data_IF_800640859361
#
_entry.id   IF_800640859361
#
_cell.length_a   1.000
_cell.length_b   1.000
_cell.length_c   1.000
_cell.angle_alpha   90.00
_cell.angle_beta   90.00
_cell.angle_gamma   90.00
#
_symmetry.space_group_name_H-M   'P 1'
#
loop_
_entity.id
_entity.type
_entity.pdbx_description
1 polymer ?
#
# COMPACT_ATOMS: atom_id res chain seq x y z
N UNK A 1 29.94 14.90 -36.97
CA UNK A 1 30.27 14.18 -35.57
C UNK A 1 29.47 13.58 -34.47
N UNK A 2 28.66 14.22 -33.95
CA UNK A 2 27.40 13.37 -32.82
C UNK A 2 26.99 12.21 -33.73
N UNK A 3 26.50 12.31 -34.86
CA UNK A 3 25.45 11.40 -35.48
C UNK A 3 26.39 10.07 -35.45
N UNK A 4 27.79 10.30 -35.46
CA UNK A 4 28.51 9.13 -35.67
C UNK A 4 28.78 8.18 -34.76
N UNK A 5 28.82 9.16 -33.68
CA UNK A 5 28.96 8.30 -32.33
C UNK A 5 27.91 7.35 -31.88
N UNK A 6 26.74 7.55 -32.09
CA UNK A 6 25.78 7.04 -32.30
C UNK A 6 25.65 5.72 -33.12
N UNK A 7 26.02 5.60 -33.88
CA UNK A 7 25.94 4.10 -34.62
C UNK A 7 26.41 3.13 -33.51
N UNK A 8 25.62 2.19 -33.63
CA UNK A 8 25.84 0.81 -32.70
C UNK A 8 26.72 0.31 -33.44
N UNK A 9 27.28 0.18 -34.16
CA UNK A 9 28.22 -0.50 -35.35
C UNK A 9 29.48 0.14 -35.43
N UNK A 10 29.55 1.44 -34.50
CA UNK A 10 31.01 1.86 -34.80
C UNK A 10 31.54 1.26 -33.30
N UNK A 11 32.84 0.95 -33.92
CA UNK A 11 33.98 0.47 -32.48
C UNK A 11 34.01 1.99 -31.76
N UNK A 12 33.84 1.36 -30.04
CA UNK A 12 33.69 2.33 -29.01
C UNK A 12 32.27 3.01 -28.94
N UNK A 13 31.75 2.46 -29.64
CA UNK A 13 30.20 2.47 -28.80
C UNK A 13 29.25 2.18 -28.12
N UNK A 14 30.30 1.00 -27.12
CA UNK A 14 30.20 0.66 -25.51
C UNK A 14 30.51 1.27 -24.71
N UNK A 15 30.10 2.60 -24.16
CA UNK A 15 30.45 3.32 -23.07
C UNK A 15 29.39 4.14 -22.72
N UNK A 16 29.46 4.35 -21.35
CA UNK A 16 28.26 5.19 -20.12
C UNK A 16 28.16 6.06 -21.14
N UNK A 17 29.07 7.13 -21.59
CA UNK A 17 28.95 8.49 -22.11
C UNK A 17 27.98 8.37 -23.63
N UNK A 18 27.79 7.15 -23.92
CA UNK A 18 27.34 7.20 -25.66
C UNK A 18 26.09 6.58 -25.18
N UNK A 19 25.86 5.69 -24.20
CA UNK A 19 24.52 5.44 -23.83
C UNK A 19 23.85 6.31 -23.44
N UNK A 20 24.11 7.48 -22.37
CA UNK A 20 23.37 8.62 -21.76
C UNK A 20 23.06 9.38 -23.33
N UNK A 21 23.81 9.60 -24.36
CA UNK A 21 23.30 10.59 -25.22
C UNK A 21 22.06 9.71 -26.06
N UNK A 22 22.50 8.22 -26.07
CA UNK A 22 21.40 7.30 -26.94
C UNK A 22 20.10 7.56 -25.96
N UNK A 23 19.94 7.40 -24.32
CA UNK A 23 18.34 7.65 -24.12
C UNK A 23 18.21 8.99 -24.27
N UNK A 24 19.27 10.25 -23.81
CA UNK A 24 18.42 11.37 -24.32
C UNK A 24 18.04 11.81 -25.55
N UNK A 25 18.56 10.51 -26.67
CA UNK A 25 17.81 10.78 -28.00
C UNK A 25 16.61 10.25 -27.84
N UNK A 26 16.19 9.18 -27.17
CA UNK A 26 15.05 8.29 -27.34
C UNK A 26 13.73 9.23 -26.24
N UNK A 27 14.29 9.69 -25.86
CA UNK A 27 12.97 10.11 -24.64
C UNK A 27 12.34 11.85 -24.85
N UNK A 28 11.81 11.97 -24.60
CA UNK A 28 10.66 13.20 -24.45
C UNK A 28 9.99 14.11 -23.78
N UNK A 29 10.94 13.67 -22.25
CA UNK A 29 10.84 13.91 -21.09
C UNK A 29 11.99 14.38 -20.01
N UNK A 30 11.84 15.07 -19.18
CA UNK A 30 13.19 15.50 -18.63
C UNK A 30 13.60 14.63 -17.13
N UNK A 31 14.60 13.99 -17.22
CA UNK A 31 15.37 13.44 -16.41
C UNK A 31 15.91 14.02 -14.74
N UNK A 32 15.52 13.03 -13.83
CA UNK A 32 16.29 13.94 -12.47
C UNK A 32 17.94 14.05 -12.62
N UNK A 33 18.71 14.94 -12.24
CA UNK A 33 20.06 15.10 -12.15
C UNK A 33 20.56 13.86 -11.85
N UNK A 34 20.54 12.85 -10.95
CA UNK A 34 20.81 11.30 -10.74
C UNK A 34 21.04 10.46 -11.10
N UNK A 35 19.65 10.65 -12.57
CA UNK A 35 19.36 9.79 -13.58
C UNK A 35 20.46 8.76 -13.72
N UNK A 36 21.92 9.51 -14.04
CA UNK A 36 22.95 8.69 -14.67
C UNK A 36 23.75 7.94 -14.12
N UNK A 37 23.70 7.98 -12.80
CA UNK A 37 24.64 7.17 -11.50
C UNK A 37 23.46 5.80 -11.62
N UNK A 38 22.05 6.04 -11.43
CA UNK A 38 21.61 4.61 -10.83
C UNK A 38 21.01 4.31 -12.77
N UNK A 39 21.37 4.56 -13.98
CA UNK A 39 21.69 3.39 -14.92
C UNK A 39 23.05 3.21 -14.95
N UNK A 40 24.28 3.84 -14.53
CA UNK A 40 25.50 3.33 -14.41
C UNK A 40 25.63 2.45 -13.48
N UNK A 41 24.96 2.67 -12.14
CA UNK A 41 24.78 1.49 -11.54
C UNK A 41 24.23 0.07 -11.69
N UNK A 42 23.26 0.28 -12.68
CA UNK A 42 22.47 -0.61 -13.28
C UNK A 42 23.11 -1.76 -14.19
N UNK A 43 23.82 -0.89 -14.96
CA UNK A 43 24.94 -1.38 -15.81
C UNK A 43 26.18 -1.45 -16.00
N UNK A 44 26.77 -0.29 -14.88
CA UNK A 44 28.10 -0.42 -14.60
C UNK A 44 29.58 -1.62 -14.39
N UNK A 45 28.88 -3.09 -14.05
CA UNK A 45 28.94 -4.65 -14.56
C UNK A 45 29.61 -4.84 -16.04
N UNK A 46 28.60 -4.31 -16.80
CA UNK A 46 28.51 -4.66 -18.46
C UNK A 46 29.55 -2.97 -19.26
N UNK A 47 29.35 -2.22 -18.75
CA UNK A 47 29.99 -1.37 -19.50
C UNK A 47 31.68 -1.69 -19.97
N UNK A 48 32.34 -2.67 -19.23
CA UNK A 48 33.46 -2.87 -19.44
C UNK A 48 33.45 -4.32 -19.87
N UNK A 49 32.28 -5.45 -20.49
CA UNK A 49 32.57 -6.50 -21.36
C UNK A 49 32.47 -6.02 -22.61
N UNK A 50 33.83 -7.14 -22.87
CA UNK A 50 34.36 -7.42 -24.45
C UNK A 50 32.89 -7.98 -24.89
N UNK A 51 32.70 -7.70 -26.36
CA UNK A 51 31.31 -8.20 -26.88
C UNK A 51 31.40 -9.81 -27.33
N UNK A 52 30.69 -10.21 -26.74
CA UNK A 52 30.34 -11.57 -26.32
C UNK A 52 30.68 -12.85 -25.25
N UNK A 53 31.12 -11.66 -24.07
CA UNK A 53 31.40 -12.07 -22.68
C UNK A 53 30.38 -11.65 -22.03
N UNK A 54 29.11 -12.39 -21.19
CA UNK A 54 28.46 -12.28 -20.23
C UNK A 54 27.30 -11.57 -21.30
N UNK A 55 26.17 -11.91 -19.97
CA UNK A 55 24.97 -11.50 -20.80
C UNK A 55 24.49 -10.09 -20.16
N UNK A 56 23.65 -9.32 -20.59
CA UNK A 56 23.17 -8.09 -20.16
C UNK A 56 22.41 -8.25 -19.06
N UNK A 57 22.22 -7.53 -18.45
CA UNK A 57 20.73 -7.43 -17.18
C UNK A 57 19.40 -7.66 -17.92
N UNK A 58 18.77 -8.64 -17.75
CA UNK A 58 17.00 -8.59 -18.41
C UNK A 58 16.55 -7.33 -17.57
N UNK A 59 15.63 -7.03 -18.76
CA UNK A 59 15.09 -5.65 -18.84
C UNK A 59 14.62 -5.15 -17.10
N UNK A 60 13.86 -6.37 -16.68
CA UNK A 60 12.94 -6.29 -15.56
C UNK A 60 14.10 -6.16 -14.25
N UNK A 61 15.63 -6.92 -14.30
CA UNK A 61 16.14 -6.40 -13.19
C UNK A 61 16.96 -4.99 -14.10
N UNK A 62 17.02 -4.67 -14.67
CA UNK A 62 17.92 -3.18 -15.47
C UNK A 62 16.63 -2.44 -14.37
N UNK A 63 15.38 -2.55 -15.03
CA UNK A 63 14.66 -0.94 -14.54
C UNK A 63 14.34 -1.33 -13.05
N UNK A 64 14.63 -2.36 -12.34
CA UNK A 64 14.71 -2.76 -10.94
C UNK A 64 15.54 -2.02 -9.63
N UNK A 65 16.54 -2.21 -10.57
CA UNK A 65 18.01 -1.82 -10.17
C UNK A 65 18.21 -0.11 -10.20
N UNK A 66 17.83 0.37 -11.50
CA UNK A 66 17.33 1.70 -12.02
C UNK A 66 16.26 2.61 -10.48
N UNK A 67 15.81 1.50 -10.48
CA UNK A 67 14.74 2.49 -9.51
C UNK A 67 14.69 2.21 -7.88
N UNK A 68 15.63 0.94 -7.37
CA UNK A 68 15.84 1.07 -6.04
C UNK A 68 16.52 1.71 -6.11
N UNK A 69 17.66 2.24 -6.80
CA UNK A 69 18.86 3.50 -6.67
C UNK A 69 18.22 4.28 -6.16
N UNK A 70 17.22 5.11 -7.46
CA UNK A 70 17.10 6.54 -7.23
C UNK A 70 15.73 6.54 -6.12
N UNK A 71 15.58 5.63 -5.26
CA UNK A 71 14.69 5.15 -4.32
C UNK A 71 15.60 5.94 -3.01
N UNK A 72 16.70 5.07 -2.66
CA UNK A 72 17.50 5.31 -2.19
C UNK A 72 18.19 6.59 -2.00
N UNK A 73 18.47 7.49 -2.97
CA UNK A 73 18.59 8.75 -3.07
C UNK A 73 17.39 9.85 -3.11
N UNK A 74 16.20 9.03 -2.82
CA UNK A 74 14.95 9.72 -2.12
C UNK A 74 14.55 10.85 -3.86
N UNK A 75 14.91 9.95 -5.11
CA UNK A 75 14.42 10.39 -6.38
C UNK A 75 13.03 10.15 -6.34
N UNK A 76 11.76 10.64 -6.32
CA UNK A 76 10.78 10.38 -7.66
C UNK A 76 10.55 9.86 -8.92
N UNK A 77 10.65 9.16 -9.63
CA UNK A 77 10.57 9.07 -10.83
C UNK A 77 9.61 8.12 -11.10
N UNK A 78 8.74 8.02 -12.35
CA UNK A 78 7.74 6.59 -12.52
C UNK A 78 8.54 5.78 -13.08
N UNK A 79 8.30 4.95 -12.61
CA UNK A 79 8.84 3.17 -13.16
C UNK A 79 8.41 3.36 -14.85
N UNK A 80 7.02 3.74 -16.11
CA UNK A 80 7.09 3.71 -16.53
C UNK A 80 8.29 4.89 -17.82
N UNK A 81 8.33 5.78 -17.24
CA UNK A 81 9.74 6.32 -17.46
C UNK A 81 10.95 5.84 -17.44
N UNK A 82 11.44 4.84 -16.36
CA UNK A 82 12.30 4.18 -16.25
C UNK A 82 12.53 3.01 -17.34
N UNK A 83 11.07 2.45 -17.33
CA UNK A 83 11.04 1.27 -18.34
C UNK A 83 11.25 1.99 -20.20
N UNK A 84 10.82 2.87 -20.49
CA UNK A 84 11.15 3.93 -21.25
C UNK A 84 12.78 4.10 -21.78
N UNK A 85 13.24 4.26 -20.75
CA UNK A 85 14.85 4.53 -20.66
C UNK A 85 15.28 3.38 -21.11
N UNK A 86 15.28 2.47 -20.40
CA UNK A 86 15.62 0.87 -20.14
C UNK A 86 15.58 0.21 -21.93
N UNK A 87 13.95 0.35 -22.38
CA UNK A 87 13.66 -0.07 -23.93
C UNK A 87 14.49 1.00 -24.83
N UNK A 88 14.92 1.77 -24.46
CA UNK A 88 15.94 2.94 -25.84
C UNK A 88 16.98 2.33 -25.60
N UNK A 89 17.73 1.97 -24.28
CA UNK A 89 18.85 1.07 -24.24
C UNK A 89 19.17 0.25 -24.78
N UNK A 90 17.84 -0.68 -24.46
CA UNK A 90 17.77 -2.40 -24.95
C UNK A 90 17.66 -2.07 -26.92
N UNK A 91 16.66 -1.58 -27.39
CA UNK A 91 16.62 -0.84 -28.27
C UNK A 91 18.21 -0.81 -29.46
N UNK A 92 18.69 -0.14 -28.52
CA UNK A 92 20.26 0.37 -29.31
C UNK A 92 21.03 -0.83 -29.13
N UNK A 93 21.42 -1.74 -27.80
CA UNK A 93 22.18 -2.57 -27.59
C UNK A 93 22.24 -3.76 -28.72
N UNK A 94 20.56 -4.22 -28.61
CA UNK A 94 20.19 -5.25 -30.24
C UNK A 94 21.04 -4.78 -31.25
N UNK A 95 20.98 -3.64 -32.00
CA UNK A 95 21.80 -3.27 -32.62
C UNK A 95 23.74 -3.47 -32.93
N UNK A 96 24.44 -3.56 -31.65
CA UNK A 96 25.43 -3.32 -31.95
C UNK A 96 26.15 -5.24 -32.28
N UNK A 97 27.05 -5.34 -33.35
CA UNK A 97 26.94 -6.16 -34.04
C UNK A 97 27.62 -7.51 -32.82
N UNK A 98 27.35 -8.78 -32.23
CA UNK A 98 27.89 -9.31 -32.00
C UNK A 98 27.22 -9.35 -30.55
N UNK A 99 26.51 -8.21 -29.93
CA UNK A 99 25.77 -8.37 -28.49
C UNK A 99 24.38 -9.30 -28.27
N UNK A 100 24.87 -10.20 -27.69
CA UNK A 100 23.55 -10.91 -27.28
C UNK A 100 23.13 -10.44 -25.96
N UNK A 101 21.30 -10.18 -25.97
CA UNK A 101 20.98 -10.32 -25.10
C UNK A 101 20.22 -11.85 -24.93
N UNK A 102 20.23 -12.23 -23.83
CA UNK A 102 20.04 -13.35 -23.54
C UNK A 102 18.58 -13.41 -23.80
N UNK A 103 18.36 -13.72 -25.08
CA UNK A 103 16.67 -14.66 -25.63
C UNK A 103 15.85 -15.06 -24.83
N UNK A 104 16.83 -16.06 -23.93
CA UNK A 104 15.65 -16.91 -22.81
C UNK A 104 15.06 -16.20 -22.14
N UNK A 105 14.83 -14.66 -22.16
CA UNK A 105 13.88 -14.09 -21.16
C UNK A 105 13.70 -12.42 -21.77
N UNK A 106 13.45 -12.33 -23.30
CA UNK A 106 13.07 -11.30 -23.90
C UNK A 106 12.12 -11.90 -24.75
N UNK A 107 11.25 -12.52 -23.24
CA UNK A 107 9.78 -12.17 -23.19
C UNK A 107 9.56 -10.53 -22.97
N UNK A 108 9.04 -9.87 -23.60
CA UNK A 108 7.99 -8.79 -23.54
C UNK A 108 8.00 -9.45 -22.02
N UNK A 109 8.33 -8.30 -20.91
CA UNK A 109 8.48 -8.57 -19.64
C UNK A 109 6.91 -9.35 -19.13
N UNK A 110 6.86 -9.93 -19.55
CA UNK A 110 5.41 -11.33 -18.84
C UNK A 110 4.58 -9.98 -17.54
N UNK A 111 5.67 -9.65 -16.38
CA UNK A 111 5.12 -8.62 -15.74
C UNK A 111 4.70 -6.84 -16.59
N UNK A 112 5.59 -6.77 -17.55
CA UNK A 112 5.05 -5.31 -18.26
C UNK A 112 3.62 -5.00 -19.60
N UNK A 113 3.36 -6.72 -19.63
CA UNK A 113 2.62 -7.33 -20.26
C UNK A 113 1.54 -7.24 -18.86
N UNK A 114 1.61 -8.14 -18.33
CA UNK A 114 0.56 -8.09 -16.60
C UNK A 114 0.76 -6.73 -15.99
N UNK A 115 1.18 -5.81 -16.07
CA UNK A 115 1.14 -4.65 -15.75
C UNK A 115 0.28 -3.48 -16.55
N UNK A 116 0.53 -4.12 -18.13
CA UNK A 116 -0.57 -3.20 -18.84
C UNK A 116 -2.13 -4.43 -18.81
N UNK A 117 -1.64 -4.91 -18.93
CA UNK A 117 -2.96 -5.96 -18.93
C UNK A 117 -3.63 -5.56 -17.57
N UNK A 118 -3.27 -5.33 -16.80
CA UNK A 118 -3.56 -5.09 -15.29
C UNK A 118 -3.65 -3.54 -15.55
N UNK A 119 -3.78 -2.53 -15.99
CA UNK A 119 -4.10 -1.38 -16.81
C UNK A 119 -5.11 -1.49 -17.11
N UNK A 120 -5.19 -2.33 -18.56
CA UNK A 120 -6.67 -2.20 -19.03
C UNK A 120 -7.24 -2.81 -18.06
N UNK A 121 -7.14 -4.21 -17.72
CA UNK A 121 -8.37 -4.61 -16.66
C UNK A 121 -8.85 -3.43 -15.36
N UNK A 122 -7.97 -2.41 -14.94
CA UNK A 122 -8.28 -2.10 -14.16
C UNK A 122 -9.28 -0.75 -14.35
N UNK A 123 -8.86 -0.15 -15.88
CA UNK A 123 -9.29 0.26 -16.90
C UNK A 123 -10.71 0.09 -17.28
N UNK A 124 -10.68 -0.76 -17.59
CA UNK A 124 -11.92 -1.82 -17.70
C UNK A 124 -13.23 -1.79 -16.72
N UNK A 125 -12.72 -2.34 -15.36
CA UNK A 125 -13.12 -2.00 -14.08
C UNK A 125 -13.32 -0.99 -14.26
N UNK A 126 -12.99 0.44 -14.17
CA UNK A 126 -12.96 1.76 -13.98
C UNK A 126 -14.45 2.12 -14.67
N UNK A 127 -13.79 1.97 -16.08
CA UNK A 127 -15.28 2.27 -17.25
C UNK A 127 -16.75 1.87 -16.74
N UNK A 128 -16.68 0.07 -16.14
CA UNK A 128 -17.56 -0.47 -15.98
C UNK A 128 -18.37 -0.32 -14.12
N UNK A 129 -17.64 0.31 -13.42
CA UNK A 129 -17.99 1.16 -12.22
C UNK A 129 -18.59 2.42 -12.51
N UNK A 130 -17.78 2.94 -13.30
CA UNK A 130 -18.40 5.13 -14.14
C UNK A 130 -19.54 4.13 -14.46
N UNK A 131 -19.73 2.85 -15.28
CA UNK A 131 -21.32 2.84 -16.19
C UNK A 131 -22.20 2.56 -14.87
N UNK A 132 -21.56 1.84 -13.77
CA UNK A 132 -22.77 0.86 -12.92
C UNK A 132 -23.08 2.68 -12.08
N UNK A 133 -22.22 3.55 -12.06
CA UNK A 133 -22.49 4.76 -11.25
C UNK A 133 -23.80 5.51 -11.16
N UNK A 134 -24.17 5.44 -12.48
CA UNK A 134 -25.75 6.07 -12.68
C UNK A 134 -26.98 5.67 -12.11
N UNK A 135 -26.55 4.54 -11.91
CA UNK A 135 -28.05 3.60 -11.71
C UNK A 135 -27.69 3.60 -10.00
N UNK A 136 -26.72 4.02 -9.03
CA UNK A 136 -26.08 4.33 -7.87
C UNK A 136 -26.80 6.27 -7.71
N UNK A 137 -26.86 6.86 -8.52
CA UNK A 137 -27.22 8.06 -8.19
C UNK A 137 -28.57 8.66 -7.47
N UNK A 138 -28.44 8.52 -6.17
CA UNK A 138 -29.29 8.94 -4.98
C UNK A 138 -28.86 8.61 -3.70
N UNK A 139 -28.11 7.84 -3.55
CA UNK A 139 -27.15 7.70 -2.25
C UNK A 139 -25.61 8.56 -2.59
N UNK A 140 -26.06 9.89 -1.41
CA UNK A 140 -24.69 10.41 -1.47
C UNK A 140 -23.40 9.13 -1.44
N UNK A 141 -22.22 9.54 -1.95
CA UNK A 141 -21.14 8.81 -2.09
C UNK A 141 -20.64 9.30 -0.60
N UNK A 142 -21.20 8.88 0.42
CA UNK A 142 -20.43 9.16 1.53
C UNK A 142 -18.62 8.61 2.01
N UNK A 143 -17.86 9.77 1.68
CA UNK A 143 -16.41 9.87 1.53
C UNK A 143 -16.30 9.97 3.11
N UNK A 144 -17.23 9.00 4.22
CA UNK A 144 -16.76 9.33 5.59
C UNK A 144 -15.09 8.31 5.60
N UNK A 145 -14.34 9.35 6.34
CA UNK A 145 -13.02 8.93 6.71
C UNK A 145 -12.70 9.29 7.95
N UNK A 146 -11.45 8.70 8.38
CA UNK A 146 -11.17 8.99 10.31
C UNK A 146 -11.10 10.50 10.57
N UNK A 147 -10.51 11.28 9.56
CA UNK A 147 -10.85 12.64 9.87
C UNK A 147 -12.09 13.50 9.97
N UNK A 148 -13.46 12.31 9.87
CA UNK A 148 -14.21 12.89 10.34
C UNK A 148 -15.32 11.96 11.45
N UNK A 149 -14.37 11.21 11.99
CA UNK A 149 -14.49 10.70 13.21
C UNK A 149 -14.34 11.85 14.48
N UNK A 150 -15.21 11.65 15.93
CA UNK A 150 -14.80 12.37 17.40
C UNK A 150 -15.13 11.22 18.59
N UNK A 151 -14.80 10.05 18.04
CA UNK A 151 -14.88 9.23 19.12
C UNK A 151 -14.44 8.28 18.60
N UNK A 152 -13.80 7.49 19.92
CA UNK A 152 -12.53 6.36 19.93
C UNK A 152 -13.38 4.84 20.59
N UNK A 153 -13.34 4.03 20.57
CA UNK A 153 -13.79 2.48 21.22
C UNK A 153 -12.44 1.77 21.23
N UNK A 154 -11.96 1.52 22.15
CA UNK A 154 -11.36 -0.01 22.63
C UNK A 154 -11.77 -1.42 23.01
N UNK A 155 -11.30 -2.26 22.77
CA UNK A 155 -11.79 -3.86 23.54
C UNK A 155 -11.24 -3.64 25.22
N UNK A 156 -12.45 -4.33 25.97
CA UNK A 156 -12.49 -4.37 27.32
C UNK A 156 -11.11 -5.30 27.43
N UNK A 157 -10.50 -5.90 26.46
CA UNK A 157 -9.43 -7.02 26.63
C UNK A 157 -7.91 -6.32 26.66
N UNK A 158 -8.21 -4.74 26.09
CA UNK A 158 -6.95 -4.49 26.09
C UNK A 158 -6.47 -4.09 27.36
N UNK A 159 -7.65 -3.79 28.24
CA UNK A 159 -7.05 -3.53 29.84
C UNK A 159 -6.79 -4.69 30.28
N UNK A 160 -7.71 -6.11 29.97
CA UNK A 160 -7.04 -7.56 30.24
C UNK A 160 -5.79 -7.78 29.99
N UNK A 161 -5.46 -7.91 29.01
CA UNK A 161 -4.12 -8.08 28.11
C UNK A 161 -2.82 -7.29 28.56
N UNK A 162 -3.17 -5.97 28.38
CA UNK A 162 -2.11 -4.89 28.03
C UNK A 162 -2.31 -3.63 29.23
N UNK A 163 -2.46 -3.79 30.26
CA UNK A 163 -3.04 -2.87 31.56
C UNK A 163 -2.07 -1.72 31.28
N UNK A 164 -0.73 -1.60 30.95
CA UNK A 164 0.20 -0.78 31.36
C UNK A 164 0.08 0.17 29.73
N UNK A 165 -0.68 -0.65 28.69
CA UNK A 165 -0.40 0.33 27.56
C UNK A 165 -1.70 0.68 27.50
N UNK A 166 -2.99 0.37 27.78
CA UNK A 166 -4.30 0.61 28.02
C UNK A 166 -4.39 1.78 28.93
N UNK A 167 -4.00 1.87 30.54
CA UNK A 167 -3.68 2.69 31.36
C UNK A 167 -2.78 3.87 30.34
N UNK A 168 -1.96 4.00 29.61
CA UNK A 168 -1.17 4.88 28.93
C UNK A 168 -1.72 5.22 27.42
N UNK A 169 -2.46 4.81 27.09
CA UNK A 169 -2.97 4.91 26.20
C UNK A 169 -4.55 5.73 26.61
N UNK A 170 -5.62 5.60 27.43
CA UNK A 170 -6.47 6.05 28.02
C UNK A 170 -6.16 7.35 28.61
N UNK A 171 -5.01 7.57 28.99
CA UNK A 171 -4.58 8.82 29.48
C UNK A 171 -4.37 10.43 28.11
N UNK A 172 -3.77 9.28 27.12
CA UNK A 172 -3.15 10.39 26.17
C UNK A 172 -4.43 10.47 25.06
N UNK A 173 -5.35 9.97 25.88
CA UNK A 173 -6.32 10.26 24.85
C UNK A 173 -7.40 11.75 25.61
N UNK A 174 -7.37 11.21 27.26
CA UNK A 174 -7.81 12.26 27.34
C UNK A 174 -6.67 13.76 27.50
N UNK A 175 -5.53 13.85 27.87
CA UNK A 175 -4.75 14.89 27.66
C UNK A 175 -4.72 15.30 26.03
N UNK A 176 -5.37 14.60 24.87
CA UNK A 176 -5.79 14.75 23.41
C UNK A 176 -7.19 15.20 23.17
N UNK A 177 -7.98 15.20 24.14
CA UNK A 177 -9.10 15.48 24.28
C UNK A 177 -10.28 14.51 23.35
N UNK A 178 -9.73 13.65 23.08
CA UNK A 178 -10.10 12.25 22.10
C UNK A 178 -10.95 11.75 23.11
N UNK A 179 -12.46 12.26 22.72
CA UNK A 179 -13.57 11.51 23.69
C UNK A 179 -13.42 9.80 22.96
N UNK A 180 -13.51 8.86 24.29
CA UNK A 180 -13.30 7.28 24.06
C UNK A 180 -14.45 6.52 25.37
N UNK A 181 -14.48 5.56 24.70
CA UNK A 181 -15.17 4.71 25.27
C UNK A 181 -14.88 2.70 25.32
N UNK A 182 -15.18 1.88 26.24
CA UNK A 182 -14.89 0.48 26.34
C UNK A 182 -15.79 -0.28 25.38
N UNK A 183 -15.69 -1.50 24.53
CA UNK A 183 -16.66 -1.97 24.34
C UNK A 183 -16.29 -3.75 25.34
N UNK A 184 -16.96 -3.89 25.30
CA UNK A 184 -17.88 -5.12 26.74
C UNK A 184 -17.83 -6.05 25.95
N UNK A 185 -17.50 -7.54 26.48
CA UNK A 185 -17.92 -8.29 25.62
C UNK A 185 -17.00 -9.27 24.42
N UNK A 186 -15.77 -8.97 24.03
CA UNK A 186 -14.91 -8.83 23.49
C UNK A 186 -14.44 -10.04 23.73
N UNK A 187 -13.52 -10.67 22.82
CA UNK A 187 -12.61 -11.89 22.58
C UNK A 187 -11.07 -11.22 22.49
N UNK A 188 -10.79 -10.57 21.79
CA UNK A 188 -9.38 -10.08 21.72
C UNK A 188 -9.54 -8.65 21.50
N UNK A 189 -8.10 -8.08 21.14
CA UNK A 189 -7.93 -6.65 21.36
C UNK A 189 -8.04 -5.85 19.88
N UNK A 190 -8.19 -6.41 18.51
CA UNK A 190 -8.36 -6.41 17.52
C UNK A 190 -9.79 -5.47 17.29
N UNK A 191 -10.28 -4.62 17.36
CA UNK A 191 -11.63 -4.26 17.47
C UNK A 191 -12.00 -3.62 16.42
N UNK A 192 -10.98 -3.23 15.38
CA UNK A 192 -11.14 -2.44 13.96
C UNK A 192 -11.72 -3.81 13.02
N UNK A 193 -11.11 -4.66 13.24
CA UNK A 193 -11.72 -5.76 12.19
C UNK A 193 -12.51 -6.83 12.15
N UNK A 194 -13.44 -6.21 13.94
CA UNK A 194 -14.95 -7.02 13.57
C UNK A 194 -16.02 -5.77 13.56
N UNK A 195 -15.23 -4.91 13.99
CA UNK A 195 -16.97 -3.70 14.29
C UNK A 195 -16.89 -2.93 13.39
N UNK A 196 -18.49 -2.59 12.62
CA UNK A 196 -18.90 -2.18 11.61
C UNK A 196 -18.29 -0.82 11.12
N UNK A 197 -18.36 -0.88 9.66
CA UNK A 197 -17.63 0.10 9.11
C UNK A 197 -18.66 1.91 8.96
N UNK A 198 -18.36 2.29 9.24
CA UNK A 198 -19.27 3.71 9.32
C UNK A 198 -19.19 4.28 7.44
N UNK A 199 -20.18 4.30 6.87
CA UNK A 199 -20.05 4.92 5.82
C UNK A 199 -21.14 6.30 5.58
N UNK A 200 -21.31 6.85 6.43
CA UNK A 200 -21.85 7.78 6.49
C UNK A 200 -22.49 8.28 7.59
N UNK A 201 -22.41 9.51 8.58
CA UNK A 201 -22.69 10.11 9.31
C UNK A 201 -24.11 9.16 10.76
N UNK A 202 -25.05 8.60 9.40
CA UNK A 202 -25.80 7.52 10.24
C UNK A 202 -26.04 6.02 9.75
N UNK A 203 -24.95 5.94 9.07
CA UNK A 203 -25.06 4.64 8.36
C UNK A 203 -23.99 3.61 8.27
N UNK A 204 -23.56 2.98 8.76
CA UNK A 204 -22.73 1.54 9.10
C UNK A 204 -22.93 0.40 8.28
N UNK A 205 -21.80 -0.28 7.69
CA UNK A 205 -21.71 -1.50 7.10
C UNK A 205 -21.01 -2.77 7.99
N UNK A 206 -22.69 -3.53 7.84
CA UNK A 206 -21.79 -4.84 8.95
C UNK A 206 -21.87 -5.96 7.90
N UNK A 207 -20.58 -6.42 8.12
CA UNK A 207 -20.40 -7.75 7.25
C UNK A 207 -19.97 -8.86 8.04
N UNK A 208 -19.56 -10.05 7.53
CA UNK A 208 -19.16 -11.56 8.42
C UNK A 208 -17.66 -11.52 8.57
N UNK A 209 -17.29 -11.11 10.00
CA UNK A 209 -16.17 -11.72 10.69
C UNK A 209 -15.91 -13.35 10.59
N UNK A 210 -15.15 -13.64 9.59
CA UNK A 210 -14.54 -14.95 9.89
C UNK A 210 -13.43 -15.23 9.35
N UNK A 211 -12.42 -14.67 9.76
CA UNK A 211 -11.14 -14.41 9.96
C UNK A 211 -10.37 -15.85 9.09
N UNK A 212 -9.54 -15.84 8.42
CA UNK A 212 -8.75 -17.46 8.04
C UNK A 212 -7.90 -17.90 8.96
N UNK A 213 -6.68 -16.77 9.56
CA UNK A 213 -6.09 -16.82 10.17
C UNK A 213 -6.03 -17.05 11.59
N UNK A 214 -7.70 -17.43 12.19
CA UNK A 214 -7.99 -17.70 13.46
C UNK A 214 -8.43 -19.03 12.98
N UNK A 215 -9.15 -19.76 11.66
CA UNK A 215 -9.63 -20.82 11.44
C UNK A 215 -9.07 -22.23 12.08
N UNK A 216 -7.24 -22.47 12.61
CA UNK A 216 -6.75 -23.60 12.89
C UNK A 216 -6.73 -24.05 13.97
N UNK A 217 -6.21 -22.16 14.73
CA UNK A 217 -5.92 -21.79 15.66
C UNK A 217 -6.46 -20.48 16.13
N UNK A 218 -7.30 -20.24 17.63
CA UNK A 218 -7.40 -18.94 17.60
C UNK A 218 -8.62 -18.56 17.75
N UNK A 219 -10.26 -20.17 17.68
CA UNK A 219 -10.96 -19.57 17.51
C UNK A 219 -11.86 -18.99 19.08
N UNK A 220 -10.95 -19.48 20.51
CA UNK A 220 -11.37 -18.87 21.24
C UNK A 220 -11.05 -17.18 21.86
N UNK A 221 -10.89 -16.49 20.34
CA UNK A 221 -10.20 -14.82 20.40
C UNK A 221 -11.22 -14.36 19.37
N UNK A 222 -12.16 -15.34 18.72
CA UNK A 222 -13.24 -15.32 17.45
C UNK A 222 -14.25 -13.88 18.36
N UNK A 223 -14.58 -12.87 18.14
CA UNK A 223 -15.35 -12.02 18.67
C UNK A 223 -16.87 -12.10 17.84
N UNK A 224 -18.06 -12.57 18.24
CA UNK A 224 -18.93 -12.75 17.42
C UNK A 224 -19.34 -10.65 17.60
N UNK A 225 -19.19 -10.16 16.24
CA UNK A 225 -19.31 -9.37 15.84
C UNK A 225 -21.03 -8.62 15.77
N UNK A 226 -21.52 -9.37 15.91
CA UNK A 226 -23.17 -9.44 15.57
C UNK A 226 -24.06 -9.44 16.97
N UNK A 227 -22.88 -9.50 17.89
CA UNK A 227 -24.04 -9.39 19.15
C UNK A 227 -23.07 -8.09 19.84
N UNK A 228 -21.93 -7.85 19.87
CA UNK A 228 -21.06 -7.01 19.86
C UNK A 228 -22.01 -5.38 19.21
N UNK A 229 -21.99 -5.44 18.27
CA UNK A 229 -22.31 -3.59 17.46
C UNK A 229 -24.15 -3.65 17.54
N UNK A 230 -24.78 -4.63 18.22
CA UNK A 230 -26.36 -4.31 18.61
C UNK A 230 -25.97 -3.69 20.17
N UNK A 231 -25.18 -3.71 21.05
CA UNK A 231 -25.47 -3.22 21.96
C UNK A 231 -25.24 -1.29 21.93
N UNK A 232 -24.26 -1.11 20.79
CA UNK A 232 -23.67 0.19 20.18
C UNK A 232 -24.51 1.15 19.56
N UNK A 233 -25.32 0.16 17.94
CA UNK A 233 -25.26 0.81 17.06
C UNK A 233 -27.03 0.79 16.94
N UNK A 234 -27.73 1.46 16.54
CA UNK A 234 -29.28 1.01 16.69
C UNK A 234 -29.53 0.86 14.90
N UNK A 235 -30.26 -0.63 15.11
CA UNK A 235 -30.66 -1.41 13.78
C UNK A 235 -30.83 -0.32 12.68
N UNK A 236 -31.86 0.39 12.74
CA UNK A 236 -31.86 1.57 11.51
C UNK A 236 -30.59 2.13 11.13
N UNK A 237 -29.55 2.19 11.95
CA UNK A 237 -28.51 2.50 11.20
C UNK A 237 -27.57 2.03 10.43
N UNK A 238 -28.01 0.11 10.15
CA UNK A 238 -27.03 -0.95 10.25
C UNK A 238 -27.93 -0.98 8.77
N UNK A 239 -26.56 -1.22 7.73
CA UNK A 239 -26.83 -2.47 6.34
C UNK A 239 -25.92 -3.40 6.72
N UNK A 240 -26.42 -4.63 6.68
CA UNK A 240 -25.84 -6.07 6.18
C UNK A 240 -25.44 -6.07 5.22
N UNK A 241 -24.53 -6.79 5.50
CA UNK A 241 -24.17 -7.86 4.06
C UNK A 241 -23.21 -9.08 3.92
N UNK A 242 -23.65 -9.59 2.85
CA UNK A 242 -22.59 -11.20 3.27
C UNK A 242 -21.36 -11.24 2.63
N UNK A 243 -20.76 -10.28 3.02
CA UNK A 243 -19.41 -10.39 2.16
C UNK A 243 -18.67 -11.02 3.88
N UNK A 244 -17.35 -11.79 3.57
CA UNK A 244 -16.49 -11.81 4.83
C UNK A 244 -15.49 -11.06 4.54
N UNK A 245 -14.88 -10.44 5.26
CA UNK A 245 -14.20 -9.25 5.54
C UNK A 245 -13.57 -9.05 6.73
N UNK A 246 -12.48 -8.05 6.74
CA UNK A 246 -11.61 -7.90 8.18
C UNK A 246 -11.97 -6.15 7.85
N UNK A 247 -12.34 -5.36 9.35
CA UNK A 247 -12.39 -4.12 8.91
C UNK A 247 -10.82 -3.29 9.07
N UNK A 248 -9.70 -4.21 9.23
CA UNK A 248 -8.52 -3.33 9.29
C UNK A 248 -8.14 -3.86 7.21
N UNK A 249 -9.15 -4.14 6.10
CA UNK A 249 -8.68 -4.48 4.84
C UNK A 249 -9.47 -3.43 4.59
N UNK A 250 -10.04 -2.35 4.72
CA UNK A 250 -10.51 -1.51 4.16
C UNK A 250 -10.60 -0.26 4.72
N UNK A 251 -9.75 0.82 3.66
CA UNK A 251 -9.10 2.39 4.01
C UNK A 251 -9.83 3.18 3.64
N UNK A 252 -10.55 4.54 3.75
CA UNK A 252 -10.94 5.16 3.09
C UNK A 252 -10.29 6.28 2.93
N UNK A 253 -10.20 6.11 1.20
CA UNK A 253 -9.00 7.49 0.66
C UNK A 253 -10.32 8.16 -0.48
N UNK A 254 -10.52 9.35 -0.12
CA UNK A 254 -11.45 10.28 -0.82
C UNK A 254 -12.90 9.19 -1.34
N UNK A 255 -12.68 9.59 -2.93
CA UNK A 255 -14.04 9.10 -3.13
C UNK A 255 -13.79 7.17 -3.32
N UNK A 256 -12.66 6.78 -2.60
CA UNK A 256 -12.25 5.05 -3.01
C UNK A 256 -12.43 4.31 -2.08
N UNK A 257 -12.92 3.21 -1.46
CA UNK A 257 -12.79 2.45 -0.35
C UNK A 257 -11.24 1.29 -0.75
N UNK A 258 -10.44 1.78 -0.42
CA UNK A 258 -9.21 0.49 -0.59
C UNK A 258 -9.10 -0.78 0.37
N UNK A 259 -8.91 -1.78 -0.47
CA UNK A 259 -8.81 -3.56 0.22
C UNK A 259 -8.03 -3.87 -0.72
N UNK A 260 -6.91 -4.93 0.05
CA UNK A 260 -6.24 -5.92 -0.69
C UNK A 260 -7.05 -6.90 -1.58
N UNK A 261 -7.00 -7.49 -2.24
CA UNK A 261 -7.45 -8.42 -2.98
C UNK A 261 -7.27 -10.06 -2.36
N UNK A 262 -6.87 -10.18 -1.00
CA UNK A 262 -7.68 -10.77 -0.15
C UNK A 262 -9.07 -11.30 0.13
N UNK A 263 -9.67 -10.50 -0.19
CA UNK A 263 -11.05 -10.24 -0.38
C UNK A 263 -11.68 -11.15 -0.99
N UNK A 264 -11.02 -11.66 -2.18
CA UNK A 264 -11.74 -12.80 -3.07
C UNK A 264 -11.69 -13.88 -2.87
N UNK A 265 -10.55 -14.39 -1.98
CA UNK A 265 -10.08 -16.01 -1.51
C UNK A 265 -11.04 -16.06 -0.40
N UNK A 266 -11.34 -15.05 0.31
CA UNK A 266 -11.96 -15.04 1.51
C UNK A 266 -13.35 -15.42 1.93
N UNK A 267 -13.78 -14.54 0.37
CA UNK A 267 -15.29 -15.51 -0.49
C UNK A 267 -15.45 -16.50 -0.93
N UNK A 268 -14.37 -17.01 -1.20
CA UNK A 268 -14.51 -18.57 -2.04
C UNK A 268 -14.85 -17.81 -3.79
N UNK A 269 -13.88 -16.54 -4.12
CA UNK A 269 -14.16 -16.00 -5.29
C UNK A 269 -12.94 -15.83 -6.05
N UNK A 270 -13.14 -15.99 -7.36
CA UNK A 270 -11.73 -15.63 -8.37
C UNK A 270 -11.66 -14.41 -8.66
N UNK A 271 -10.36 -14.34 -8.48
CA UNK A 271 -9.47 -12.72 -8.50
C UNK A 271 -10.39 -12.21 -9.62
N UNK A 272 -10.48 -10.60 -9.07
CA UNK A 272 -11.35 -9.77 -10.09
C UNK A 272 -12.97 -10.09 -10.45
N UNK A 273 -13.25 -11.20 -10.11
CA UNK A 273 -14.74 -12.13 -10.62
C UNK A 273 -15.38 -10.64 -10.57
N UNK A 274 -16.38 -10.14 -11.56
CA UNK A 274 -16.93 -9.11 -11.69
C UNK A 274 -18.37 -9.02 -10.79
N UNK A 275 -18.61 -9.70 -10.66
CA UNK A 275 -20.10 -9.80 -9.95
C UNK A 275 -19.72 -10.01 -8.54
N UNK A 276 -18.58 -10.04 -8.57
CA UNK A 276 -17.94 -9.92 -6.44
C UNK A 276 -17.74 -8.65 -6.41
N UNK A 277 -16.94 -7.85 -7.70
CA UNK A 277 -16.46 -6.10 -7.66
C UNK A 277 -18.09 -5.63 -7.38
N UNK A 278 -19.08 -6.12 -8.36
CA UNK A 278 -20.13 -4.85 -8.20
C UNK A 278 -21.19 -5.07 -7.06
N UNK A 279 -21.16 -6.62 -6.37
CA UNK A 279 -21.60 -6.28 -5.06
C UNK A 279 -20.44 -5.18 -4.08
N UNK A 280 -19.68 -5.47 -4.11
CA UNK A 280 -19.15 -4.91 -2.94
C UNK A 280 -18.96 -3.29 -3.00
N UNK A 281 -19.08 -2.35 -4.59
CA UNK A 281 -19.22 -1.80 -4.96
C UNK A 281 -20.47 -0.98 -4.25
N UNK A 282 -21.87 -1.95 -4.49
CA UNK A 282 -23.04 -1.77 -4.41
C UNK A 282 -23.28 -1.54 -2.65
N UNK A 283 -22.64 -2.49 -2.11
CA UNK A 283 -22.45 -2.92 -0.28
C UNK A 283 -22.04 -1.54 -0.11
N UNK A 284 -20.76 -1.14 -0.64
CA UNK A 284 -20.56 0.39 0.28
C UNK A 284 -20.80 1.64 -0.46
N UNK A 285 -21.42 1.54 -1.67
CA UNK A 285 -21.86 2.98 -2.46
C UNK A 285 -20.39 3.70 -2.95
N UNK A 286 -19.50 2.95 -3.02
CA UNK A 286 -18.16 3.93 -3.68
C UNK A 286 -17.54 2.66 -3.89
N UNK A 287 -16.53 3.62 -5.43
CA UNK A 287 -15.44 3.06 -5.83
C UNK A 287 -14.77 1.77 -5.00
N UNK A 288 -14.13 0.93 -5.34
CA UNK A 288 -13.19 -0.22 -5.07
C UNK A 288 -11.90 -0.26 -5.60
N UNK A 289 -10.80 0.31 -4.79
CA UNK A 289 -9.82 0.08 -5.25
C UNK A 289 -8.93 -0.96 -4.90
N UNK A 290 -8.81 -1.94 -5.61
CA UNK A 290 -7.79 -3.68 -4.71
C UNK A 290 -6.35 -3.41 -5.23
N UNK A 291 -5.57 -3.53 -3.81
CA UNK A 291 -3.98 -3.71 -3.60
C UNK A 291 -3.87 -5.13 -3.65
N UNK A 292 -2.80 -5.32 -4.68
CA UNK A 292 -2.22 -6.50 -4.62
C UNK A 292 -1.79 -7.24 -3.53
N UNK A 293 -2.42 -8.58 -2.41
CA UNK A 293 -1.68 -9.10 -1.45
C UNK A 293 -0.91 -10.61 -2.63
N UNK A 294 0.61 -10.84 -1.78
CA UNK A 294 0.78 -11.95 -2.21
C UNK A 294 1.02 -12.72 -0.92
N UNK A 295 0.34 -13.51 -0.54
CA UNK A 295 0.15 -14.50 0.53
C UNK A 295 1.12 -15.53 -0.35
N UNK A 296 2.29 -15.84 -0.30
CA UNK A 296 2.76 -16.67 -0.73
C UNK A 296 2.74 -17.97 0.42
N UNK A 297 2.22 -18.81 0.38
CA UNK A 297 2.35 -19.82 1.62
C UNK A 297 3.83 -20.87 1.74
N UNK A 298 4.76 -20.20 1.15
CA UNK A 298 6.28 -20.43 1.64
C UNK A 298 6.00 -20.00 2.83
N UNK A 299 7.27 -21.04 3.69
CA UNK A 299 7.68 -20.61 4.91
C UNK A 299 8.34 -19.54 5.24
N UNK A 300 7.87 -18.19 4.77
CA UNK A 300 8.24 -17.12 4.87
C UNK A 300 8.02 -16.44 6.33
N UNK A 301 8.91 -16.74 7.09
CA UNK A 301 8.66 -15.64 8.33
C UNK A 301 8.31 -14.10 7.97
N UNK A 302 8.28 -13.55 6.99
CA UNK A 302 8.06 -12.22 6.41
C UNK A 302 6.61 -12.19 6.12
N UNK A 303 6.11 -13.02 5.16
CA UNK A 303 4.63 -12.99 4.64
C UNK A 303 3.59 -12.28 5.63
N UNK A 304 3.20 -11.54 4.93
CA UNK A 304 1.92 -10.78 5.51
C UNK A 304 0.90 -11.88 5.32
N UNK A 305 0.71 -12.38 6.57
CA UNK A 305 -0.43 -13.06 6.75
C UNK A 305 -1.95 -12.64 6.50
N UNK A 306 -1.91 -11.33 7.24
CA UNK A 306 -2.63 -10.25 7.49
C UNK A 306 -3.19 -10.23 6.42
N UNK A 307 -2.40 -9.63 5.17
CA UNK A 307 -2.99 -8.59 4.34
C UNK A 307 -4.18 -7.55 4.17
N UNK A 308 -4.11 -6.65 5.30
CA UNK A 308 -4.64 -5.80 5.34
C UNK A 308 -4.43 -4.19 4.94
N UNK A 309 -5.10 -3.79 4.68
CA UNK A 309 -5.09 -2.44 3.70
C UNK A 309 -4.55 -1.12 4.71
N UNK A 310 -5.09 -1.34 5.94
CA UNK A 310 -4.64 -0.75 6.99
C UNK A 310 -3.11 -0.49 7.52
N UNK A 311 -2.43 -1.69 6.92
CA UNK A 311 -1.01 -1.75 7.28
C UNK A 311 -0.49 -1.60 5.76
N UNK A 312 -1.08 -0.96 5.11
CA UNK A 312 0.11 -0.51 3.53
C UNK A 312 -0.51 0.78 2.89
N UNK A 313 -1.55 1.61 3.75
CA UNK A 313 -1.88 3.03 2.96
C UNK A 313 -2.80 3.72 4.04
N UNK A 314 -2.60 4.56 4.11
CA UNK A 314 -3.34 5.65 4.68
C UNK A 314 -3.88 7.26 4.17
N UNK A 315 -4.67 7.53 3.88
CA UNK A 315 -5.79 8.62 3.29
C UNK A 315 -5.07 10.09 4.00
N UNK A 316 -4.38 11.03 3.32
CA UNK A 316 -3.66 11.86 4.16
C UNK A 316 -4.50 13.54 3.13
N UNK A 317 -6.18 13.53 2.73
CA UNK A 317 -6.63 14.66 2.08
C UNK A 317 -6.67 14.93 0.75
N UNK A 318 -7.49 15.17 0.04
CA UNK A 318 -7.37 15.09 -1.16
C UNK A 318 -6.85 14.05 -2.35
N UNK A 319 -6.52 13.83 -2.80
CA UNK A 319 -6.07 12.80 -3.94
C UNK A 319 -4.60 12.43 -3.04
N UNK A 320 -4.08 12.95 -1.74
CA UNK A 320 -3.43 12.27 -1.18
C UNK A 320 -3.05 10.89 0.09
N UNK A 321 -1.91 9.88 -0.61
CA UNK A 321 -1.81 9.06 0.36
C UNK A 321 -0.61 8.41 1.21
N UNK A 322 -0.50 8.14 1.89
CA UNK A 322 0.40 7.78 2.39
C UNK A 322 0.79 6.67 2.48
N UNK A 323 1.79 5.81 1.95
CA UNK A 323 2.18 4.38 1.47
C UNK A 323 3.12 3.86 2.87
N UNK A 324 2.97 2.88 3.28
CA UNK A 324 3.94 2.20 3.80
C UNK A 324 5.68 1.64 3.52
N UNK A 325 6.27 1.75 4.39
CA UNK A 325 7.69 1.25 3.82
C UNK A 325 7.23 -0.11 3.53
N UNK A 326 6.11 -0.80 2.40
CA UNK A 326 6.46 -1.96 2.68
C UNK A 326 7.61 -2.75 1.60
N UNK A 327 7.99 -1.64 0.41
CA UNK A 327 9.07 -1.77 0.17
C UNK A 327 10.59 -2.35 0.76
N UNK A 328 10.86 -2.23 1.95
CA UNK A 328 11.47 -2.60 2.53
C UNK A 328 11.12 -4.23 2.81
N UNK A 329 10.45 -4.96 2.73
CA UNK A 329 10.04 -6.34 2.79
C UNK A 329 9.62 -6.97 1.51
N UNK A 330 8.84 -6.50 0.39
CA UNK A 330 8.79 -6.63 -0.96
C UNK A 330 8.48 -5.86 -1.94
N UNK A 331 9.79 -5.02 -2.45
CA UNK A 331 9.93 -4.61 -3.95
C UNK A 331 9.00 -4.59 -4.57
N UNK A 332 8.37 -5.50 -5.25
CA UNK A 332 8.06 -5.77 -6.32
C UNK A 332 6.07 -5.63 -6.03
N UNK A 333 5.52 -6.01 -4.97
CA UNK A 333 4.38 -5.80 -4.76
C UNK A 333 4.02 -4.67 -4.31
N UNK A 334 5.41 -3.70 -3.48
CA UNK A 334 5.65 -1.96 -3.06
C UNK A 334 5.14 -1.34 -4.57
N UNK A 335 5.84 -1.88 -6.02
CA UNK A 335 5.50 -1.07 -6.96
C UNK A 335 4.55 -1.27 -7.65
N UNK A 336 3.96 -2.35 -7.06
CA UNK A 336 2.35 -2.58 -7.89
C UNK A 336 1.35 -1.74 -7.46
N UNK A 337 1.41 -1.94 -5.79
CA UNK A 337 0.71 -1.31 -4.55
C UNK A 337 0.32 0.51 -5.26
N UNK A 338 1.84 0.85 -5.13
CA UNK A 338 1.82 2.10 -5.45
C UNK A 338 1.51 2.59 -6.99
N UNK A 339 1.54 2.14 -7.96
CA UNK A 339 1.19 2.07 -9.29
C UNK A 339 -0.52 1.99 -9.72
N UNK A 340 -1.07 1.09 -9.01
CA UNK A 340 -2.45 1.13 -8.26
C UNK A 340 -2.78 2.48 -8.13
N UNK A 341 -2.50 2.75 -6.98
CA UNK A 341 -3.08 4.14 -6.35
C UNK A 341 -2.65 5.44 -7.20
N UNK A 342 -1.72 5.27 -8.14
CA UNK A 342 -1.00 6.24 -9.17
C UNK A 342 -2.19 6.23 -10.33
N UNK A 343 -2.29 5.07 -10.69
CA UNK A 343 -3.84 4.98 -11.54
C UNK A 343 -4.82 5.15 -11.63
N UNK A 344 -5.55 5.51 -10.21
CA UNK A 344 -6.64 6.23 -9.67
C UNK A 344 -6.26 7.70 -9.69
N UNK A 345 -5.50 8.31 -10.00
CA UNK A 345 -5.40 9.81 -9.90
C UNK A 345 -4.45 10.30 -7.93
N UNK A 346 -4.13 9.09 -7.58
CA UNK A 346 -3.69 9.65 -5.60
C UNK A 346 -2.34 9.74 -6.26
N UNK A 347 -1.76 10.70 -5.31
CA UNK A 347 -0.14 11.16 -4.99
C UNK A 347 -0.01 10.45 -4.23
N UNK A 348 1.07 9.77 -4.24
CA UNK A 348 1.48 8.53 -3.13
C UNK A 348 2.92 9.36 -2.98
N UNK A 349 2.62 9.61 -1.30
CA UNK A 349 4.09 9.32 -0.25
C UNK A 349 4.31 8.16 0.40
N UNK A 350 5.64 7.50 -0.63
CA UNK A 350 5.97 6.33 0.69
C UNK A 350 7.15 7.01 1.85
N UNK A 351 6.69 5.94 2.62
CA UNK A 351 7.58 6.12 3.79
C UNK A 351 8.99 5.63 3.59
N UNK A 352 10.14 5.92 3.25
CA UNK A 352 10.80 5.34 3.34
C UNK A 352 11.80 5.68 4.24
N UNK A 353 12.55 4.58 5.08
CA UNK A 353 13.69 4.87 6.39
C UNK A 353 14.96 4.79 5.78
N UNK A 354 15.95 6.19 6.05
CA UNK A 354 17.40 6.49 5.77
C UNK A 354 17.65 5.92 7.57
N UNK A 355 18.55 4.41 7.81
CA UNK A 355 18.63 4.21 8.91
C UNK A 355 19.72 3.30 8.74
N UNK A 356 20.67 3.36 9.43
CA UNK A 356 21.95 2.24 8.87
C UNK A 356 21.79 0.72 8.95
N UNK A 357 20.66 0.65 10.20
CA UNK A 357 19.95 -0.94 10.32
C UNK A 357 18.37 -0.79 10.44
N UNK A 358 17.98 -1.02 9.62
CA UNK A 358 16.64 -0.96 9.66
C UNK A 358 15.90 -1.83 10.32
N UNK A 359 14.82 -1.52 11.47
CA UNK A 359 14.12 -3.00 12.43
C UNK A 359 12.89 -3.32 12.05
N UNK A 360 12.81 -4.41 10.92
CA UNK A 360 11.98 -5.01 10.30
C UNK A 360 11.00 -5.52 10.77
N UNK A 361 10.77 -6.09 12.66
CA UNK A 361 10.32 -6.72 13.26
C UNK A 361 9.39 -5.29 13.80
N UNK A 362 9.35 -3.56 13.58
CA UNK A 362 8.37 -2.94 13.95
C UNK A 362 8.08 -1.76 12.78
N UNK A 363 9.13 -1.36 12.10
CA UNK A 363 8.90 -0.67 11.34
C UNK A 363 7.59 -0.16 10.39
N UNK A 364 7.32 -1.69 9.86
CA UNK A 364 6.20 -1.68 9.17
C UNK A 364 4.73 -1.11 9.25
N UNK A 365 5.20 -0.83 11.17
CA UNK A 365 3.90 -0.53 11.77
C UNK A 365 3.35 1.12 11.63
N UNK A 366 4.02 1.64 11.52
CA UNK A 366 4.16 3.05 11.67
C UNK A 366 2.60 3.58 10.62
N UNK A 367 2.42 2.87 9.85
CA UNK A 367 1.19 3.41 8.67
C UNK A 367 0.13 3.17 9.51
N UNK A 368 0.01 2.04 10.07
CA UNK A 368 -0.94 2.14 11.07
C UNK A 368 -1.34 2.91 12.45
N UNK A 369 -1.45 3.98 11.89
CA UNK A 369 -1.49 5.15 13.15
C UNK A 369 -2.82 5.27 13.46
N UNK A 370 -3.53 5.91 14.50
CA UNK A 370 -4.62 6.27 14.87
C UNK A 370 -5.17 7.57 14.23
N UNK A 371 -6.34 8.13 13.60
CA UNK A 371 -6.67 9.51 13.07
C UNK A 371 -8.13 9.64 14.04
N UNK A 372 -8.34 10.94 14.66
CA UNK A 372 -9.28 11.29 14.21
C UNK A 372 -9.90 12.30 14.87
N UNK A 373 -10.54 12.61 13.43
CA UNK A 373 -10.70 14.32 13.68
C UNK A 373 -9.20 14.62 13.38
N UNK A 374 -8.76 16.05 14.10
CA UNK A 374 -7.53 16.63 13.35
C UNK A 374 -6.36 15.89 14.66
N UNK A 375 -6.72 14.57 14.64
CA UNK A 375 -5.17 14.48 16.08
C UNK A 375 -5.18 13.20 15.63
N UNK A 376 -3.91 12.72 15.68
CA UNK A 376 -2.80 11.70 15.02
C UNK A 376 -2.08 11.05 16.47
N UNK A 377 -2.67 9.73 16.43
CA UNK A 377 -1.65 8.86 17.39
C UNK A 377 -0.71 8.17 16.87
N UNK A 378 0.85 8.23 16.33
CA UNK A 378 1.38 7.14 15.82
C UNK A 378 2.08 6.36 16.50
N UNK A 379 2.00 5.17 16.30
CA UNK A 379 2.81 3.69 17.02
C UNK A 379 4.29 4.29 17.17
N UNK A 380 5.36 3.98 18.05
CA UNK A 380 6.51 4.27 18.22
C UNK A 380 7.08 3.26 19.10
N UNK A 381 8.01 3.13 18.65
CA UNK A 381 8.88 1.41 18.94
C UNK A 381 10.23 1.53 20.16
N UNK A 382 10.61 3.00 19.71
CA UNK A 382 12.12 3.34 20.31
C UNK A 382 13.17 2.71 19.84
N UNK A 383 12.71 2.99 18.50
CA UNK A 383 13.86 2.58 17.75
C UNK A 383 14.36 4.22 16.45
N UNK A 384 15.69 4.00 15.45
CA UNK A 384 15.76 4.96 15.12
C UNK A 384 14.54 5.83 14.12
N UNK A 385 14.33 4.50 13.60
CA UNK A 385 12.68 5.47 11.81
C UNK A 385 11.98 5.74 12.92
N UNK A 386 12.03 6.24 14.67
CA UNK A 386 10.18 6.68 14.96
C UNK A 386 10.38 7.86 14.36
N UNK A 387 11.70 8.54 14.42
CA UNK A 387 11.74 10.32 14.23
C UNK A 387 11.32 10.60 12.92
N UNK A 388 11.52 9.82 11.95
CA UNK A 388 11.28 9.95 10.44
C UNK A 388 9.74 9.58 10.47
N UNK A 389 9.37 8.55 10.74
CA UNK A 389 8.34 8.01 10.58
C UNK A 389 7.08 9.46 11.22
N UNK A 390 7.17 9.85 12.58
CA UNK A 390 6.89 11.07 12.62
C UNK A 390 6.87 11.82 11.72
N UNK A 391 7.82 12.55 11.05
CA UNK A 391 7.81 13.52 10.29
C UNK A 391 7.21 13.41 9.07
N UNK A 392 6.97 11.97 8.25
CA UNK A 392 6.19 11.90 7.25
C UNK A 392 4.85 12.24 7.86
N UNK A 393 4.42 11.58 8.37
CA UNK A 393 3.14 11.81 9.05
C UNK A 393 2.61 13.13 9.43
N UNK A 394 3.74 13.96 9.79
CA UNK A 394 3.51 15.12 10.28
C UNK A 394 3.65 16.40 8.92
N UNK A 395 4.41 15.75 8.16
CA UNK A 395 4.43 16.67 6.68
C UNK A 395 3.29 16.27 5.61
N UNK A 396 2.73 14.69 5.48
CA UNK A 396 1.64 14.47 5.04
C UNK A 396 0.02 15.12 5.51
N UNK A 397 0.24 15.37 7.06
CA UNK A 397 -1.01 15.83 7.75
C UNK A 397 -0.59 17.13 8.89
N UNK A 398 -0.35 18.77 7.79
CA UNK A 398 0.08 19.26 8.93
C UNK A 398 -0.49 20.58 9.74
N UNK A 399 -2.13 20.13 9.41
CA UNK A 399 -3.10 20.94 10.24
C UNK A 399 -3.05 19.73 11.69
N UNK A 400 -2.57 18.66 11.37
CA UNK A 400 -3.18 17.87 12.70
C UNK A 400 -1.82 17.68 13.64
N UNK A 401 -2.82 17.31 14.47
CA UNK A 401 -1.78 17.22 16.31
C UNK A 401 -1.26 15.91 15.80
N UNK A 402 -0.16 16.11 16.09
CA UNK A 402 0.78 14.49 15.46
C UNK A 402 1.83 14.34 17.15
N UNK A 403 1.09 13.00 17.92
CA UNK A 403 1.38 12.41 18.73
C UNK A 403 2.30 11.02 18.55
N UNK A 404 3.18 10.59 18.89
CA UNK A 404 3.71 9.61 19.23
C UNK A 404 3.78 8.64 20.34
N UNK A 405 2.62 6.81 20.33
CA UNK A 405 2.80 6.54 20.90
C UNK A 405 3.02 4.85 21.73
N UNK A 406 4.08 4.95 22.82
CA UNK A 406 4.77 3.62 22.64
C UNK A 406 4.07 2.62 22.56
N UNK A 407 4.37 1.83 21.60
CA UNK A 407 3.32 0.08 21.77
C UNK A 407 4.26 -1.24 21.20
N UNK A 408 5.38 -1.05 21.63
CA UNK A 408 6.06 -2.78 21.06
C UNK A 408 5.34 -3.57 21.26
N UNK A 409 4.86 -4.02 23.04
CA UNK A 409 4.27 -5.02 23.11
C UNK A 409 3.25 -5.74 22.49
N UNK A 410 2.42 -4.77 21.07
CA UNK A 410 1.17 -4.95 20.60
C UNK A 410 1.77 -5.00 19.33
N UNK A 411 2.70 -4.34 18.88
CA UNK A 411 3.03 -4.38 17.41
C UNK A 411 3.57 -5.64 16.89
N UNK A 412 4.16 -6.91 18.11
CA UNK A 412 4.74 -8.33 17.67
C UNK A 412 3.75 -9.02 17.83
N UNK A 413 2.40 -8.34 17.66
CA UNK A 413 1.39 -9.66 17.46
C UNK A 413 0.57 -9.36 16.33
N UNK A 414 1.37 -8.45 15.22
CA UNK A 414 0.67 -8.19 13.79
C UNK A 414 -0.17 -7.02 14.13
N UNK A 415 -0.09 -5.81 14.54
CA UNK A 415 -1.11 -4.91 14.51
C UNK A 415 -0.67 -3.73 15.38
N UNK A 416 -1.14 -2.24 15.37
CA UNK A 416 -0.98 -1.29 16.06
C UNK A 416 -1.93 -0.87 16.70
N UNK A 417 -2.00 0.89 16.64
CA UNK A 417 -2.69 1.87 16.97
C UNK A 417 -4.17 1.29 16.37
N UNK A 418 -4.37 1.55 14.91
CA UNK A 418 -5.11 1.82 14.13
C UNK A 418 -6.12 0.27 14.50
N UNK A 419 -5.52 -0.82 14.71
CA UNK A 419 -5.79 -2.14 14.99
C UNK A 419 -7.01 -2.46 15.92
N UNK A 420 -6.08 -1.73 17.09
CA UNK A 420 -6.85 -1.84 18.27
C UNK A 420 -7.87 -0.41 18.57
N UNK A 421 -8.42 -0.10 17.76
CA UNK A 421 -9.47 1.32 17.78
C UNK A 421 -10.51 1.39 17.10
N UNK A 422 -11.36 1.18 17.02
CA UNK A 422 -13.00 1.84 16.07
C UNK A 422 -13.40 3.26 16.55
N UNK A 423 -12.56 3.90 15.20
CA UNK A 423 -13.03 5.43 15.93
C UNK A 423 -14.34 5.68 14.53
N UNK A 424 -15.27 6.51 14.96
CA UNK A 424 -16.76 6.98 14.93
C UNK A 424 -17.21 8.25 14.91
N UNK A 425 -17.96 8.81 14.12
CA UNK A 425 -18.53 10.04 14.35
C UNK A 425 -19.93 9.40 15.54
N UNK A 426 -19.73 10.29 16.56
CA UNK A 426 -20.89 9.93 17.14
C UNK A 426 -22.01 10.93 16.87
#
# INVERSE_FOLDING_TARGET
MEKFLLDPKVPGAFSSDVMHKVVLSGIDFELPDNIWDAIDDAFGNYWNVEVGYGGWPDFNSAVRSISNWLQKEHIIFSLDKIATIVNVMFDWIEQIPGATLDDSEVVVPHKYDETERLRQEIKKQERNIKDLLPSLSGVPVGNFNDTMTNFVYISDKLKEFYPRTYSRLTKLFNEMDIEWGEIEGTKDIWIRDYMPIQLSDDKFLVYKYDPDYLKDSGKEYLTDSQSIYKSILPEEKVKQVNITLDGGNVVTCYAHRVMTDKVFQENGKAKYAPEFIQYITESFGSEILFLPWHCDNSNDSNADVYGHADGLVHWTGDNRVLMSNHRDFDPEEADDIRWRLEAVGFEVTEMLFDVPNPNKDYNWAYINYLEVGDKIIVPTFGIPEDKQALRYIKAANPDSIVRGFRMREIARNGGALHCITWNIKK
#
